data_IF_891711436906
#
_entry.id   IF_891711436906
#
_cell.length_a   1.000
_cell.length_b   1.000
_cell.length_c   1.000
_cell.angle_alpha   90.00
_cell.angle_beta   90.00
_cell.angle_gamma   90.00
#
_symmetry.space_group_name_H-M   'P 1'
#
loop_
_entity.id
_entity.type
_entity.pdbx_description
1 polymer ?
2 non-polymer ?
3 non-polymer ?
4 non-polymer ?
5 non-polymer ?
6 non-polymer ?
7 water ?
#
# COMPACT_ATOMS: atom_id res chain seq x y z
N UNK A 4 -14.72 -9.21 -3.57
CA UNK A 4 -14.11 -9.55 -4.86
C UNK A 4 -14.10 -8.35 -5.81
N UNK A 5 -12.97 -8.18 -6.51
CA UNK A 5 -12.81 -7.11 -7.48
C UNK A 5 -12.22 -7.68 -8.76
N UNK A 6 -12.46 -7.04 -9.89
CA UNK A 6 -11.90 -7.48 -11.16
C UNK A 6 -10.92 -6.47 -11.73
N UNK A 7 -11.25 -5.20 -11.61
CA UNK A 7 -10.40 -4.15 -12.13
C UNK A 7 -9.71 -3.39 -11.01
N UNK A 8 -8.38 -3.50 -10.97
CA UNK A 8 -7.57 -2.80 -9.99
C UNK A 8 -6.61 -1.87 -10.70
N UNK A 9 -6.48 -0.66 -10.17
CA UNK A 9 -5.43 0.25 -10.58
C UNK A 9 -4.41 0.38 -9.45
N UNK A 10 -3.15 0.17 -9.79
CA UNK A 10 -2.06 0.28 -8.84
C UNK A 10 -1.31 1.57 -9.08
N UNK A 11 -1.38 2.47 -8.11
CA UNK A 11 -0.65 3.74 -8.16
C UNK A 11 0.68 3.52 -7.43
N UNK A 12 1.74 4.16 -7.93
CA UNK A 12 3.06 3.93 -7.37
C UNK A 12 3.54 2.53 -7.70
N UNK A 13 3.26 2.13 -8.94
CA UNK A 13 3.44 0.74 -9.38
C UNK A 13 4.89 0.23 -9.36
N UNK A 14 5.87 1.13 -9.36
CA UNK A 14 7.27 0.68 -9.38
C UNK A 14 7.80 0.28 -8.00
N UNK A 15 7.06 0.58 -6.94
CA UNK A 15 7.48 0.25 -5.59
C UNK A 15 7.60 -1.25 -5.42
N UNK A 16 8.40 -1.70 -4.46
CA UNK A 16 8.62 -3.13 -4.28
C UNK A 16 7.36 -3.91 -3.94
N UNK A 17 6.59 -3.43 -2.97
CA UNK A 17 5.36 -4.13 -2.61
C UNK A 17 4.39 -4.09 -3.80
N UNK A 18 4.32 -2.96 -4.49
CA UNK A 18 3.43 -2.84 -5.63
C UNK A 18 3.79 -3.84 -6.72
N UNK A 19 5.08 -4.02 -6.97
CA UNK A 19 5.50 -4.99 -7.98
C UNK A 19 5.18 -6.43 -7.56
N UNK A 20 5.44 -6.75 -6.29
CA UNK A 20 5.16 -8.08 -5.81
C UNK A 20 3.70 -8.34 -5.83
N UNK A 21 2.90 -7.32 -5.50
CA UNK A 21 1.44 -7.46 -5.54
C UNK A 21 0.99 -7.76 -6.95
N UNK A 22 1.52 -7.01 -7.92
CA UNK A 22 1.15 -7.18 -9.32
C UNK A 22 1.42 -8.61 -9.75
N UNK A 23 2.60 -9.12 -9.41
CA UNK A 23 2.95 -10.49 -9.78
C UNK A 23 2.01 -11.51 -9.14
N UNK A 24 1.63 -11.27 -7.89
CA UNK A 24 0.77 -12.19 -7.18
C UNK A 24 -0.66 -12.16 -7.73
N UNK A 25 -1.13 -10.96 -8.07
CA UNK A 25 -2.45 -10.85 -8.71
C UNK A 25 -2.50 -11.51 -10.08
N UNK A 26 -1.41 -11.40 -10.86
CA UNK A 26 -1.39 -12.04 -12.17
C UNK A 26 -1.39 -13.55 -12.05
N UNK A 27 -0.67 -14.06 -11.06
CA UNK A 27 -0.50 -15.51 -10.92
C UNK A 27 -1.74 -16.20 -10.33
N UNK A 28 -2.37 -15.54 -9.37
CA UNK A 28 -3.41 -16.19 -8.56
C UNK A 28 -4.84 -15.64 -8.72
N UNK A 29 -5.03 -14.66 -9.60
CA UNK A 29 -6.37 -14.11 -9.86
C UNK A 29 -6.60 -13.89 -11.35
N UNK A 30 -7.83 -13.55 -11.70
CA UNK A 30 -8.17 -13.19 -13.06
C UNK A 30 -8.36 -11.67 -13.20
N UNK A 31 -7.82 -10.91 -12.25
CA UNK A 31 -7.98 -9.46 -12.27
C UNK A 31 -7.29 -8.78 -13.45
N UNK A 32 -7.91 -7.72 -13.96
CA UNK A 32 -7.27 -6.86 -14.94
C UNK A 32 -6.58 -5.74 -14.20
N UNK A 33 -5.29 -5.56 -14.47
CA UNK A 33 -4.47 -4.65 -13.70
C UNK A 33 -3.98 -3.47 -14.51
N UNK A 34 -4.22 -2.27 -13.99
CA UNK A 34 -3.71 -1.06 -14.61
C UNK A 34 -2.62 -0.49 -13.73
N UNK A 35 -1.42 -0.33 -14.28
CA UNK A 35 -0.28 0.21 -13.53
C UNK A 35 -0.07 1.68 -13.89
N UNK A 36 0.14 2.52 -12.88
CA UNK A 36 0.35 3.95 -13.11
C UNK A 36 1.63 4.42 -12.43
N UNK A 37 2.41 5.25 -13.15
CA UNK A 37 3.65 5.77 -12.62
C UNK A 37 4.56 6.31 -13.70
N UNK A 38 5.73 6.79 -13.30
CA UNK A 38 6.67 7.40 -14.25
C UNK A 38 7.62 6.38 -14.86
N UNK A 39 7.68 6.33 -16.19
CA UNK A 39 8.58 5.42 -16.92
C UNK A 39 8.49 3.95 -16.46
N UNK A 40 7.28 3.46 -16.29
CA UNK A 40 7.06 2.10 -15.80
C UNK A 40 7.63 1.01 -16.69
N UNK A 41 7.55 1.22 -17.99
CA UNK A 41 7.98 0.23 -18.94
C UNK A 41 9.45 -0.02 -18.83
N UNK A 42 10.16 0.86 -18.11
CA UNK A 42 11.59 0.70 -17.90
C UNK A 42 11.97 0.44 -16.44
N UNK A 43 11.06 0.71 -15.52
CA UNK A 43 11.33 0.51 -14.09
C UNK A 43 10.76 -0.81 -13.54
N UNK A 44 9.87 -1.43 -14.32
CA UNK A 44 9.23 -2.67 -13.92
C UNK A 44 9.65 -3.74 -14.94
N UNK A 45 10.02 -4.93 -14.46
CA UNK A 45 10.57 -5.96 -15.36
C UNK A 45 9.56 -6.53 -16.35
N UNK A 46 10.06 -7.16 -17.43
CA UNK A 46 9.20 -7.76 -18.46
C UNK A 46 8.25 -8.82 -17.90
N UNK A 47 8.66 -9.59 -16.90
CA UNK A 47 7.80 -10.63 -16.33
C UNK A 47 6.60 -10.10 -15.55
N UNK A 48 6.60 -8.80 -15.27
CA UNK A 48 5.49 -8.17 -14.55
C UNK A 48 4.64 -7.29 -15.50
N UNK A 49 5.21 -6.94 -16.65
CA UNK A 49 4.55 -6.02 -17.60
C UNK A 49 3.96 -6.62 -18.92
N UNK A 50 4.73 -7.41 -19.65
CA UNK A 50 4.32 -7.89 -20.99
C UNK A 50 3.04 -8.74 -21.02
N UNK A 51 2.38 -8.84 -19.88
CA UNK A 51 1.23 -9.71 -19.67
C UNK A 51 -0.05 -9.12 -20.25
N UNK A 52 -0.91 -9.98 -20.78
CA UNK A 52 -2.20 -9.62 -21.34
C UNK A 52 -3.06 -8.74 -20.42
N UNK A 53 -3.12 -9.11 -19.14
CA UNK A 53 -4.01 -8.43 -18.20
C UNK A 53 -3.39 -7.20 -17.56
N UNK A 54 -2.26 -6.73 -18.09
CA UNK A 54 -1.64 -5.51 -17.60
C UNK A 54 -1.81 -4.38 -18.61
N UNK A 55 -2.33 -3.26 -18.14
CA UNK A 55 -2.37 -2.03 -18.91
C UNK A 55 -1.42 -1.07 -18.21
N UNK A 56 -0.50 -0.46 -18.95
CA UNK A 56 0.46 0.48 -18.37
C UNK A 56 0.13 1.91 -18.79
N UNK A 57 -0.06 2.79 -17.81
CA UNK A 57 -0.23 4.21 -18.07
C UNK A 57 0.87 5.02 -17.39
N UNK A 58 1.66 5.74 -18.18
CA UNK A 58 2.74 6.54 -17.62
C UNK A 58 2.28 7.95 -17.28
N UNK A 59 2.73 8.44 -16.13
CA UNK A 59 2.35 9.77 -15.66
C UNK A 59 2.71 9.95 -14.21
N UNK A 60 2.59 11.19 -13.72
CA UNK A 60 2.86 11.49 -12.33
C UNK A 60 1.57 11.89 -11.64
N UNK A 61 1.62 12.09 -10.33
CA UNK A 61 0.44 12.53 -9.60
C UNK A 61 0.06 13.97 -9.89
N UNK A 62 0.91 14.67 -10.66
CA UNK A 62 0.64 16.05 -11.05
C UNK A 62 0.07 16.13 -12.47
N UNK A 63 -0.24 14.97 -13.05
CA UNK A 63 -0.94 14.91 -14.33
C UNK A 63 -2.35 14.37 -14.12
N UNK A 64 -3.31 15.28 -13.86
CA UNK A 64 -4.67 14.86 -13.50
C UNK A 64 -5.35 14.09 -14.61
N UNK A 65 -5.11 14.51 -15.86
CA UNK A 65 -5.68 13.78 -16.99
C UNK A 65 -5.23 12.34 -17.04
N UNK A 66 -3.93 12.11 -16.88
CA UNK A 66 -3.37 10.76 -16.97
C UNK A 66 -3.80 9.92 -15.77
N UNK A 67 -3.85 10.56 -14.60
CA UNK A 67 -4.26 9.88 -13.38
C UNK A 67 -5.72 9.46 -13.45
N UNK A 68 -6.57 10.34 -13.96
CA UNK A 68 -8.00 10.04 -14.11
C UNK A 68 -8.24 8.90 -15.11
N UNK A 69 -7.48 8.86 -16.20
CA UNK A 69 -7.57 7.77 -17.16
C UNK A 69 -7.27 6.44 -16.47
N UNK A 70 -6.22 6.44 -15.65
CA UNK A 70 -5.77 5.21 -14.99
C UNK A 70 -6.81 4.61 -14.03
N UNK A 71 -7.59 5.47 -13.38
CA UNK A 71 -8.57 4.99 -12.41
C UNK A 71 -9.99 4.89 -12.96
N UNK A 72 -10.16 5.32 -14.21
CA UNK A 72 -11.46 5.21 -14.88
C UNK A 72 -11.90 3.76 -14.87
N UNK A 73 -13.14 3.52 -14.44
CA UNK A 73 -13.67 2.16 -14.30
C UNK A 73 -12.93 1.19 -13.35
N UNK A 74 -12.00 1.68 -12.54
CA UNK A 74 -11.40 0.84 -11.51
C UNK A 74 -12.46 0.46 -10.48
N UNK A 75 -12.36 -0.75 -9.95
CA UNK A 75 -13.25 -1.19 -8.88
C UNK A 75 -12.57 -1.01 -7.53
N UNK A 76 -11.24 -1.03 -7.55
CA UNK A 76 -10.41 -0.81 -6.37
C UNK A 76 -9.10 -0.20 -6.79
N UNK A 77 -8.55 0.69 -5.97
CA UNK A 77 -7.29 1.34 -6.26
C UNK A 77 -6.30 1.08 -5.14
N UNK A 78 -5.10 0.64 -5.49
CA UNK A 78 -4.06 0.42 -4.50
C UNK A 78 -3.06 1.56 -4.59
N UNK A 79 -2.77 2.19 -3.46
CA UNK A 79 -1.80 3.28 -3.43
C UNK A 79 -0.53 2.80 -2.76
N UNK A 80 0.51 2.57 -3.56
CA UNK A 80 1.74 1.94 -3.06
C UNK A 80 2.55 2.80 -2.10
N UNK A 81 2.43 4.11 -2.23
CA UNK A 81 3.22 5.02 -1.42
C UNK A 81 2.36 6.20 -1.01
N UNK A 82 2.28 6.44 0.30
CA UNK A 82 1.53 7.58 0.83
C UNK A 82 2.52 8.55 1.46
N UNK A 83 3.25 9.26 0.62
CA UNK A 83 4.40 10.02 1.07
C UNK A 83 4.19 11.53 1.08
N UNK A 84 3.09 11.98 0.49
CA UNK A 84 2.88 13.39 0.23
C UNK A 84 1.40 13.79 0.34
N UNK A 85 1.12 14.81 1.14
CA UNK A 85 -0.21 15.39 1.21
C UNK A 85 -0.71 15.87 -0.15
N UNK A 86 0.17 16.53 -0.92
CA UNK A 86 -0.18 17.04 -2.25
C UNK A 86 -0.53 15.90 -3.19
N UNK A 87 0.34 14.88 -3.22
CA UNK A 87 0.08 13.74 -4.08
C UNK A 87 -1.22 13.07 -3.66
N UNK A 88 -1.43 12.96 -2.35
CA UNK A 88 -2.64 12.33 -1.85
C UNK A 88 -3.91 13.10 -2.24
N UNK A 89 -3.86 14.43 -2.18
CA UNK A 89 -5.03 15.22 -2.56
C UNK A 89 -5.35 15.04 -4.04
N UNK A 90 -4.31 14.96 -4.85
CA UNK A 90 -4.48 14.76 -6.29
C UNK A 90 -5.14 13.43 -6.57
N UNK A 91 -4.72 12.41 -5.82
CA UNK A 91 -5.32 11.09 -5.96
C UNK A 91 -6.79 11.09 -5.54
N UNK A 92 -7.09 11.68 -4.39
CA UNK A 92 -8.46 11.69 -3.89
C UNK A 92 -9.39 12.42 -4.86
N UNK A 93 -8.91 13.53 -5.42
CA UNK A 93 -9.69 14.26 -6.42
C UNK A 93 -9.96 13.45 -7.68
N UNK A 94 -8.94 12.76 -8.16
CA UNK A 94 -9.12 11.94 -9.36
C UNK A 94 -10.15 10.84 -9.10
N UNK A 95 -10.05 10.19 -7.95
CA UNK A 95 -11.00 9.13 -7.59
C UNK A 95 -12.40 9.70 -7.53
N UNK A 96 -12.52 10.88 -6.94
CA UNK A 96 -13.82 11.54 -6.78
C UNK A 96 -14.47 11.78 -8.13
N UNK A 97 -13.67 12.29 -9.06
CA UNK A 97 -14.18 12.66 -10.38
C UNK A 97 -14.60 11.45 -11.19
N UNK A 98 -14.02 10.30 -10.88
CA UNK A 98 -14.36 9.09 -11.60
C UNK A 98 -15.27 8.15 -10.81
N UNK A 99 -15.80 8.64 -9.69
CA UNK A 99 -16.73 7.87 -8.87
C UNK A 99 -16.14 6.58 -8.32
N UNK A 100 -14.83 6.57 -8.06
CA UNK A 100 -14.16 5.41 -7.49
C UNK A 100 -14.21 5.51 -5.97
N UNK A 101 -14.58 4.43 -5.29
CA UNK A 101 -14.85 4.48 -3.84
C UNK A 101 -13.83 3.72 -3.02
N UNK A 102 -13.37 2.59 -3.54
CA UNK A 102 -12.57 1.65 -2.74
C UNK A 102 -11.07 1.84 -2.95
N UNK A 103 -10.36 2.13 -1.86
CA UNK A 103 -8.93 2.34 -1.95
C UNK A 103 -8.19 1.68 -0.79
N UNK A 104 -7.07 1.03 -1.12
CA UNK A 104 -6.19 0.42 -0.12
C UNK A 104 -4.85 1.12 -0.26
N UNK A 105 -4.34 1.70 0.82
CA UNK A 105 -3.10 2.44 0.73
C UNK A 105 -2.09 2.04 1.78
N UNK A 106 -0.82 2.18 1.45
CA UNK A 106 0.26 1.78 2.35
C UNK A 106 0.92 2.97 3.03
N UNK A 107 0.93 2.95 4.35
CA UNK A 107 1.53 3.99 5.17
C UNK A 107 2.54 3.34 6.11
N UNK A 108 3.08 4.12 7.03
CA UNK A 108 4.05 3.59 7.99
C UNK A 108 3.45 3.49 9.38
N UNK A 109 3.79 2.41 10.07
CA UNK A 109 3.42 2.26 11.47
C UNK A 109 4.23 3.24 12.29
N UNK A 110 3.64 3.77 13.36
CA UNK A 110 4.38 4.60 14.29
C UNK A 110 3.88 6.03 14.42
N UNK A 111 3.18 6.51 13.40
CA UNK A 111 2.70 7.89 13.32
C UNK A 111 1.79 8.29 14.46
N UNK A 112 0.99 7.33 14.92
CA UNK A 112 0.01 7.57 15.97
C UNK A 112 0.52 7.17 17.34
N UNK A 113 1.84 7.01 17.46
CA UNK A 113 2.46 6.68 18.74
C UNK A 113 2.11 5.29 19.24
N UNK A 114 1.90 4.36 18.30
CA UNK A 114 1.46 3.00 18.64
C UNK A 114 2.60 2.02 18.93
N UNK A 115 3.81 2.38 18.54
CA UNK A 115 5.00 1.61 18.90
C UNK A 115 5.36 1.79 20.37
N UNK A 116 5.81 0.71 21.02
CA UNK A 116 6.37 0.83 22.37
C UNK A 116 7.62 1.72 22.35
N UNK A 117 8.02 2.22 23.51
CA UNK A 117 9.07 3.22 23.64
C UNK A 117 10.34 3.03 22.81
N UNK A 118 11.00 1.90 22.98
CA UNK A 118 12.30 1.67 22.34
C UNK A 118 12.20 1.57 20.83
N UNK A 119 11.18 0.85 20.35
CA UNK A 119 10.96 0.70 18.92
C UNK A 119 10.58 2.02 18.27
N UNK A 120 9.86 2.85 19.02
CA UNK A 120 9.47 4.16 18.54
C UNK A 120 10.68 5.08 18.36
N UNK A 121 11.52 5.16 19.40
CA UNK A 121 12.72 6.00 19.33
C UNK A 121 13.66 5.59 18.20
N UNK A 122 13.93 4.30 18.09
CA UNK A 122 14.78 3.80 17.02
C UNK A 122 14.19 4.15 15.66
N UNK A 123 12.88 3.94 15.51
CA UNK A 123 12.19 4.24 14.26
C UNK A 123 12.36 5.70 13.84
N UNK A 124 12.12 6.62 14.76
CA UNK A 124 12.14 8.04 14.40
C UNK A 124 13.53 8.67 14.32
N UNK A 125 14.54 7.92 14.74
CA UNK A 125 15.93 8.34 14.56
C UNK A 125 16.49 7.75 13.26
N UNK A 126 15.81 6.76 12.72
CA UNK A 126 16.24 6.14 11.47
C UNK A 126 15.38 6.53 10.26
N UNK A 127 14.63 7.62 10.41
CA UNK A 127 13.83 8.17 9.31
C UNK A 127 14.02 9.68 9.20
N UNK A 128 14.11 10.20 7.96
CA UNK A 128 14.17 11.65 7.78
C UNK A 128 12.86 12.27 8.27
N UNK A 129 12.94 13.43 8.93
CA UNK A 129 11.75 14.05 9.47
C UNK A 129 10.76 14.39 8.36
N UNK A 130 11.28 14.91 7.25
CA UNK A 130 10.45 15.27 6.10
C UNK A 130 9.67 14.07 5.59
N UNK A 131 10.26 12.88 5.68
CA UNK A 131 9.57 11.67 5.23
C UNK A 131 8.38 11.38 6.12
N UNK A 132 8.60 11.42 7.43
CA UNK A 132 7.53 11.18 8.38
C UNK A 132 6.42 12.23 8.23
N UNK A 133 6.82 13.49 8.10
CA UNK A 133 5.86 14.59 7.95
C UNK A 133 4.97 14.38 6.74
N UNK A 134 5.58 13.95 5.63
CA UNK A 134 4.83 13.73 4.41
C UNK A 134 3.87 12.57 4.54
N UNK A 135 4.32 11.51 5.22
CA UNK A 135 3.46 10.37 5.47
C UNK A 135 2.26 10.77 6.32
N UNK A 136 2.52 11.61 7.32
CA UNK A 136 1.45 12.08 8.20
C UNK A 136 0.41 12.88 7.40
N UNK A 137 0.88 13.76 6.53
CA UNK A 137 -0.02 14.59 5.73
C UNK A 137 -0.83 13.77 4.75
N UNK A 138 -0.18 12.81 4.10
CA UNK A 138 -0.90 11.93 3.18
C UNK A 138 -1.98 11.17 3.91
N UNK A 139 -1.65 10.66 5.09
CA UNK A 139 -2.60 9.90 5.87
C UNK A 139 -3.78 10.79 6.20
N UNK A 140 -3.48 12.02 6.61
CA UNK A 140 -4.53 12.93 7.03
C UNK A 140 -5.47 13.28 5.88
N UNK A 141 -4.91 13.51 4.70
CA UNK A 141 -5.74 13.79 3.54
C UNK A 141 -6.69 12.64 3.23
N UNK A 142 -6.18 11.42 3.28
CA UNK A 142 -7.02 10.27 2.98
C UNK A 142 -8.11 10.11 4.04
N UNK A 143 -7.75 10.25 5.32
CA UNK A 143 -8.74 10.14 6.38
C UNK A 143 -9.85 11.19 6.27
N UNK A 144 -9.52 12.34 5.71
CA UNK A 144 -10.49 13.41 5.56
C UNK A 144 -11.40 13.26 4.35
N UNK A 145 -11.07 12.32 3.47
CA UNK A 145 -11.89 12.06 2.29
C UNK A 145 -13.13 11.28 2.69
N UNK A 146 -14.06 11.06 1.76
CA UNK A 146 -15.19 10.16 2.02
C UNK A 146 -15.02 8.79 1.38
N UNK A 147 -13.78 8.44 1.05
CA UNK A 147 -13.50 7.18 0.38
C UNK A 147 -13.65 5.98 1.33
N UNK A 148 -14.01 4.83 0.74
CA UNK A 148 -14.01 3.58 1.48
C UNK A 148 -12.58 3.08 1.51
N UNK A 149 -11.79 3.63 2.42
CA UNK A 149 -10.35 3.37 2.44
C UNK A 149 -9.96 2.31 3.47
N UNK A 150 -8.85 1.64 3.21
CA UNK A 150 -8.16 0.86 4.22
C UNK A 150 -6.71 1.30 4.18
N UNK A 151 -6.20 1.83 5.28
CA UNK A 151 -4.80 2.21 5.36
C UNK A 151 -4.08 1.06 6.03
N UNK A 152 -2.98 0.63 5.43
CA UNK A 152 -2.18 -0.43 6.02
C UNK A 152 -0.94 0.22 6.60
N UNK A 153 -0.80 0.13 7.92
CA UNK A 153 0.35 0.71 8.61
C UNK A 153 1.43 -0.34 8.72
N UNK A 154 2.42 -0.24 7.84
CA UNK A 154 3.45 -1.26 7.79
C UNK A 154 4.59 -0.93 8.72
N UNK A 155 5.06 -1.95 9.44
CA UNK A 155 6.28 -1.82 10.21
C UNK A 155 7.46 -2.05 9.24
N UNK A 156 8.66 -2.15 9.79
CA UNK A 156 9.88 -2.14 8.97
C UNK A 156 9.95 -3.32 8.02
N UNK A 157 10.21 -3.05 6.75
CA UNK A 157 10.14 -4.07 5.70
C UNK A 157 11.46 -4.76 5.40
N UNK A 158 11.35 -6.02 5.03
CA UNK A 158 12.48 -6.76 4.48
C UNK A 158 11.93 -7.77 3.50
N UNK A 159 12.80 -8.42 2.75
CA UNK A 159 12.36 -9.43 1.79
C UNK A 159 12.74 -10.85 2.23
N UNK A 160 11.76 -11.75 2.20
CA UNK A 160 12.00 -13.20 2.38
C UNK A 160 10.77 -13.98 1.92
N UNK A 161 10.92 -14.74 0.82
CA UNK A 161 9.81 -15.51 0.25
C UNK A 161 9.28 -16.57 1.22
N UNK A 162 10.08 -16.95 2.21
CA UNK A 162 9.70 -18.01 3.13
C UNK A 162 8.98 -17.46 4.35
N UNK A 163 8.90 -16.14 4.43
CA UNK A 163 8.14 -15.47 5.48
C UNK A 163 6.89 -14.83 4.90
N UNK A 164 5.74 -15.50 5.08
CA UNK A 164 4.47 -14.96 4.58
C UNK A 164 3.44 -14.76 5.70
N UNK A 165 3.83 -15.07 6.93
CA UNK A 165 2.94 -14.92 8.07
C UNK A 165 2.80 -13.45 8.46
N UNK A 166 1.57 -13.01 8.71
CA UNK A 166 1.31 -11.65 9.17
C UNK A 166 0.22 -11.69 10.20
N UNK A 167 0.11 -10.60 10.97
CA UNK A 167 -1.06 -10.39 11.81
C UNK A 167 -1.53 -8.95 11.61
N UNK A 168 -2.82 -8.71 11.82
CA UNK A 168 -3.39 -7.39 11.64
C UNK A 168 -3.59 -6.75 13.01
N UNK A 169 -3.21 -5.49 13.12
CA UNK A 169 -3.22 -4.80 14.43
C UNK A 169 -4.20 -3.66 14.35
N UNK A 170 -5.30 -3.74 15.12
CA UNK A 170 -6.33 -2.71 14.98
C UNK A 170 -5.87 -1.33 15.44
N UNK A 171 -6.53 -0.30 14.91
CA UNK A 171 -6.24 1.07 15.32
C UNK A 171 -6.33 1.19 16.83
N UNK A 172 -5.35 1.84 17.45
CA UNK A 172 -5.38 2.08 18.88
C UNK A 172 -4.65 1.00 19.67
N UNK A 173 -4.42 -0.14 19.05
CA UNK A 173 -3.73 -1.22 19.75
C UNK A 173 -2.23 -0.96 19.73
N UNK A 174 -1.55 -1.36 20.80
CA UNK A 174 -0.10 -1.29 20.81
C UNK A 174 0.43 -2.21 19.71
N UNK A 175 1.39 -1.70 18.94
CA UNK A 175 1.93 -2.38 17.77
C UNK A 175 3.33 -2.78 18.15
N UNK A 176 3.53 -4.06 18.43
CA UNK A 176 4.80 -4.48 19.01
C UNK A 176 5.75 -5.12 18.01
N UNK A 177 5.26 -5.40 16.81
CA UNK A 177 6.08 -6.08 15.80
C UNK A 177 7.05 -5.13 15.12
N UNK A 178 8.34 -5.45 15.19
CA UNK A 178 9.38 -4.56 14.70
C UNK A 178 9.65 -4.73 13.21
N UNK A 179 9.06 -5.76 12.59
CA UNK A 179 9.32 -6.03 11.17
C UNK A 179 8.20 -6.83 10.53
N UNK A 180 8.17 -6.82 9.20
CA UNK A 180 7.29 -7.69 8.43
C UNK A 180 7.88 -7.81 7.03
N UNK A 181 7.77 -8.99 6.42
CA UNK A 181 8.30 -9.13 5.06
C UNK A 181 7.35 -8.54 4.02
N UNK A 182 7.90 -8.14 2.88
CA UNK A 182 7.06 -7.60 1.83
C UNK A 182 6.13 -8.69 1.32
N UNK A 183 6.64 -9.93 1.30
CA UNK A 183 5.82 -11.05 0.87
C UNK A 183 4.61 -11.26 1.79
N UNK A 184 4.81 -11.05 3.08
CA UNK A 184 3.70 -11.16 4.03
C UNK A 184 2.70 -10.05 3.85
N UNK A 185 3.18 -8.84 3.60
CA UNK A 185 2.29 -7.71 3.36
C UNK A 185 1.46 -7.97 2.11
N UNK A 186 2.08 -8.52 1.08
CA UNK A 186 1.34 -8.82 -0.14
C UNK A 186 0.25 -9.86 0.11
N UNK A 187 0.51 -10.85 0.96
CA UNK A 187 -0.50 -11.81 1.29
C UNK A 187 -1.61 -11.14 2.02
N UNK A 188 -1.29 -10.16 2.87
CA UNK A 188 -2.32 -9.44 3.59
C UNK A 188 -3.21 -8.66 2.62
N UNK A 189 -2.58 -7.98 1.67
CA UNK A 189 -3.33 -7.23 0.65
C UNK A 189 -4.21 -8.17 -0.17
N UNK A 190 -3.64 -9.29 -0.58
CA UNK A 190 -4.39 -10.30 -1.32
C UNK A 190 -5.62 -10.73 -0.54
N UNK A 191 -5.43 -11.00 0.75
CA UNK A 191 -6.53 -11.50 1.56
C UNK A 191 -7.61 -10.45 1.74
N UNK A 192 -7.20 -9.18 1.87
CA UNK A 192 -8.18 -8.09 1.99
C UNK A 192 -8.99 -7.94 0.71
N UNK A 193 -8.32 -8.07 -0.44
CA UNK A 193 -8.99 -8.04 -1.73
C UNK A 193 -9.97 -9.19 -1.91
N UNK A 194 -9.82 -10.24 -1.12
CA UNK A 194 -10.70 -11.40 -1.20
C UNK A 194 -11.69 -11.49 -0.03
N UNK A 195 -11.74 -10.44 0.77
CA UNK A 195 -12.68 -10.38 1.89
C UNK A 195 -14.12 -10.21 1.43
N UNK A 196 -14.94 -11.22 1.69
CA UNK A 196 -16.35 -11.17 1.33
C UNK A 196 -17.10 -10.15 2.18
N UNK A 197 -16.67 -9.98 3.43
CA UNK A 197 -17.24 -8.92 4.25
C UNK A 197 -16.18 -7.86 4.46
N UNK A 198 -16.44 -6.68 3.92
CA UNK A 198 -15.48 -5.60 3.89
C UNK A 198 -15.55 -4.69 5.11
N UNK A 199 -16.56 -4.90 5.95
CA UNK A 199 -16.77 -4.07 7.14
C UNK A 199 -15.53 -3.83 8.02
N UNK A 200 -14.74 -4.88 8.33
CA UNK A 200 -13.54 -4.65 9.13
C UNK A 200 -12.52 -3.73 8.47
N UNK A 201 -12.68 -3.48 7.17
CA UNK A 201 -11.69 -2.75 6.41
C UNK A 201 -12.23 -1.41 5.95
N UNK A 202 -13.48 -1.13 6.33
CA UNK A 202 -14.18 0.08 5.89
C UNK A 202 -13.71 1.31 6.67
N UNK A 203 -12.94 2.17 6.01
CA UNK A 203 -12.40 3.38 6.63
C UNK A 203 -11.67 3.06 7.92
N UNK A 204 -10.79 2.06 7.83
CA UNK A 204 -9.97 1.66 8.96
C UNK A 204 -8.49 1.82 8.67
N UNK A 205 -7.70 1.80 9.73
CA UNK A 205 -6.26 1.90 9.63
C UNK A 205 -5.69 0.75 10.42
N UNK A 206 -5.09 -0.21 9.71
CA UNK A 206 -4.74 -1.48 10.29
C UNK A 206 -3.24 -1.73 10.17
N UNK A 207 -2.61 -2.06 11.28
CA UNK A 207 -1.18 -2.40 11.30
C UNK A 207 -0.96 -3.78 10.69
N UNK A 208 0.16 -3.96 9.99
CA UNK A 208 0.52 -5.27 9.45
C UNK A 208 1.93 -5.61 9.95
N UNK A 209 2.06 -6.69 10.71
CA UNK A 209 3.34 -7.04 11.28
C UNK A 209 3.60 -8.54 11.26
N UNK A 210 4.87 -8.91 11.42
CA UNK A 210 5.23 -10.32 11.55
C UNK A 210 5.09 -10.73 13.01
N UNK A 211 4.22 -11.72 13.28
CA UNK A 211 4.02 -12.21 14.65
C UNK A 211 5.32 -12.64 15.32
N UNK A 212 5.49 -12.28 16.58
CA UNK A 212 6.61 -12.76 17.35
C UNK A 212 7.90 -11.98 17.11
N UNK A 213 7.76 -10.75 16.63
CA UNK A 213 8.91 -9.89 16.44
C UNK A 213 8.88 -8.68 17.38
N UNK A 214 8.64 -8.95 18.66
CA UNK A 214 8.59 -7.89 19.65
C UNK A 214 10.00 -7.46 20.05
N UNK A 215 10.65 -6.71 19.17
CA UNK A 215 12.03 -6.26 19.34
C UNK A 215 12.12 -4.76 19.44
N UNK A 216 13.26 -4.26 19.92
CA UNK A 216 13.47 -2.82 20.01
C UNK A 216 13.87 -2.20 18.67
N UNK A 217 14.15 -3.04 17.68
CA UNK A 217 14.52 -2.60 16.34
C UNK A 217 14.33 -3.77 15.38
N UNK A 218 14.10 -3.50 14.08
CA UNK A 218 13.98 -4.61 13.13
C UNK A 218 15.26 -5.43 13.09
N UNK A 219 15.15 -6.72 12.82
CA UNK A 219 16.31 -7.60 12.82
C UNK A 219 17.17 -7.38 11.58
N UNK A 220 18.38 -7.91 11.59
CA UNK A 220 19.18 -7.90 10.38
C UNK A 220 18.72 -9.04 9.47
N UNK A 221 17.88 -9.92 10.02
CA UNK A 221 17.31 -11.09 9.34
C UNK A 221 18.25 -11.79 8.37
X LIG B 1 8.24 2.38 10.31
X LIG B 1 7.19 1.62 10.88
X LIG B 1 8.55 1.84 8.92
X LIG B 1 7.34 1.78 8.20
X LIG B 1 9.49 2.81 8.22
X LIG B 1 9.67 2.39 6.89
X LIG C 1 7.87 -1.47 -0.76
X LIG D 1 5.83 4.25 -9.38
X LIG E 1 4.40 -7.07 25.40
X LIG E 1 3.14 -7.46 25.00
X LIG E 1 5.33 -7.08 24.23
X LIG E 1 6.21 -8.14 24.30
X LIG E 1 5.75 -9.43 24.51
X LIG E 1 6.82 -10.39 24.13
X LIG E 1 6.26 -11.63 23.91
X LIG F 1 -7.96 6.22 11.04
X LIG F 1 -8.50 5.61 10.12
X LIG F 1 -6.75 6.28 11.24
X LIG G 1 2.62 0.60 -23.71
X LIG G 1 1.82 1.50 -23.45
X LIG G 1 2.96 0.31 -24.85
X LIG H 1 18.96 1.87 8.83
X LIG H 1 18.25 2.80 8.11
X LIG H 1 16.91 2.24 7.75
X LIG H 1 16.69 2.43 6.40
X LIG H 1 15.85 1.56 5.72
X LIG H 1 15.16 2.32 4.65
X LIG H 1 14.20 1.51 4.08
X LIG H 1 13.11 2.11 3.47
X LIG H 1 12.29 2.83 4.48
X LIG H 1 12.06 4.12 4.06
X LIG H 1 12.89 5.14 4.47
X LIG H 1 12.59 6.37 3.69
X LIG H 1 13.76 6.88 3.16
#
# INVERSE_FOLDING_TARGET
>A
SNAMYKYITILGAAGQIAQXLTATLLTYTDMHITLYGRQLXTRIPPEIIDHERVTVIEGSFQNPGKLEQAVTNAEVVFVGAMESGSDMASIVKALSRKNIRRVIGVSMAGLSGEFPVALEKWTFDNLPISYVQGERQARNVLRESNLNYTILRLTWLYNDPEKTDYELIPEGAQFNDAQVSREAVVXAIFDILHAADETPFHRTSIGVGEPGTHYDKPSFH
>B hetero
1 GOL C1 O1 C2 O2 C3 O3
>C hetero
1 CL CL
>D hetero
1 CL CL
>E hetero
1 PEG C1 O1 C2 O2 C3 C4 O4
>F hetero
1 FMT C O1 O2
>G hetero
1 FMT C O1 O2
>H hetero
1 PG4 O1 C1 C2 O2 C3 C4 O3 C5 C6 O4 C7 C8 O5
#
